data_IF_803828332008
#
_entry.id   IF_803828332008
#
_cell.length_a   1.000
_cell.length_b   1.000
_cell.length_c   1.000
_cell.angle_alpha   90.00
_cell.angle_beta   90.00
_cell.angle_gamma   90.00
#
_symmetry.space_group_name_H-M   'P 1'
#
loop_
_entity.id
_entity.type
_entity.pdbx_description
1 polymer ?
#
# COMPACT_ATOMS: atom_id res chain seq x y z
N UNK A 1 27.68 49.58 43.58
CA UNK A 1 28.21 48.30 42.48
C UNK A 1 27.22 48.72 41.27
N UNK A 2 27.88 48.85 39.88
CA UNK A 2 27.23 49.38 39.04
C UNK A 2 26.98 48.56 37.63
N UNK A 3 25.93 48.49 37.36
CA UNK A 3 25.13 48.32 35.89
C UNK A 3 25.18 46.88 35.31
N UNK A 4 24.30 46.40 34.48
CA UNK A 4 23.99 45.12 34.21
C UNK A 4 24.27 45.23 32.99
N UNK A 5 24.19 43.99 32.19
CA UNK A 5 24.45 43.09 31.06
C UNK A 5 23.19 42.73 30.44
N UNK A 6 23.24 42.78 28.75
CA UNK A 6 22.10 42.59 27.73
C UNK A 6 21.64 41.21 27.64
N UNK A 7 20.49 41.22 27.62
CA UNK A 7 19.49 39.94 26.49
C UNK A 7 20.28 39.00 25.76
N UNK A 8 19.37 38.22 25.85
CA UNK A 8 19.51 37.19 24.78
C UNK A 8 18.24 36.18 25.15
N UNK A 9 17.19 36.36 23.58
CA UNK A 9 16.15 35.52 23.75
C UNK A 9 16.20 34.51 23.18
N UNK A 10 16.34 33.36 23.43
CA UNK A 10 15.26 32.42 22.41
C UNK A 10 14.54 31.32 23.65
N UNK A 11 13.00 30.83 22.96
CA UNK A 11 12.36 29.45 23.30
C UNK A 11 13.25 28.60 22.83
N UNK A 12 14.01 27.47 23.06
CA UNK A 12 14.41 26.26 22.55
C UNK A 12 13.39 25.51 21.96
N UNK A 13 13.06 25.99 20.70
CA UNK A 13 11.90 24.78 19.98
C UNK A 13 12.01 23.33 20.25
N UNK A 14 10.34 23.26 20.71
CA UNK A 14 9.51 22.25 19.88
C UNK A 14 10.46 21.59 18.69
N UNK A 15 11.23 20.56 19.27
CA UNK A 15 11.64 19.40 18.18
C UNK A 15 10.61 18.50 16.90
N UNK A 16 9.65 19.90 16.49
CA UNK A 16 9.41 19.55 15.17
C UNK A 16 10.30 18.83 13.90
N UNK A 17 10.78 18.18 14.10
CA UNK A 17 12.01 17.16 12.95
C UNK A 17 11.52 15.97 12.69
N UNK A 18 11.13 15.70 11.91
CA UNK A 18 10.88 15.60 10.40
C UNK A 18 9.99 14.99 9.90
N UNK A 19 8.57 15.40 9.48
CA UNK A 19 7.81 14.17 8.92
C UNK A 19 8.97 14.59 7.01
N UNK A 20 9.55 12.79 7.04
CA UNK A 20 10.03 12.84 5.85
C UNK A 20 9.17 12.50 5.18
N UNK A 21 8.75 13.47 3.74
CA UNK A 21 8.10 13.56 3.11
C UNK A 21 8.21 12.98 1.76
N UNK A 22 8.48 11.40 2.15
CA UNK A 22 9.11 10.89 1.01
C UNK A 22 7.55 10.70 -0.06
N UNK A 23 7.59 11.65 -0.70
CA UNK A 23 5.95 11.64 -1.48
C UNK A 23 6.58 11.50 -3.15
N UNK A 24 7.75 10.72 -3.03
CA UNK A 24 8.26 10.58 -4.33
C UNK A 24 8.52 8.92 -4.65
N UNK A 25 9.13 8.10 -3.72
CA UNK A 25 9.84 7.01 -3.87
C UNK A 25 8.29 5.81 -3.77
N UNK A 26 8.37 4.73 -4.41
CA UNK A 26 7.95 3.59 -4.48
C UNK A 26 7.86 3.15 -3.06
N UNK A 27 7.06 2.56 -2.55
CA UNK A 27 6.59 1.82 -1.57
C UNK A 27 6.26 0.28 -1.46
N UNK A 28 6.58 -0.70 -0.47
CA UNK A 28 5.57 -1.77 -0.92
C UNK A 28 4.03 -1.93 -0.12
N UNK A 29 3.28 -2.88 -0.87
CA UNK A 29 1.74 -2.36 -0.08
C UNK A 29 2.15 -2.70 0.97
N UNK A 30 2.90 -3.87 1.80
CA UNK A 30 3.12 -3.72 3.26
C UNK A 30 3.35 -2.37 4.07
N UNK A 31 4.52 -1.88 3.58
CA UNK A 31 4.69 -0.53 4.33
C UNK A 31 3.94 0.52 4.15
N UNK A 32 3.09 0.45 2.84
CA UNK A 32 1.77 1.52 2.82
C UNK A 32 0.79 1.07 4.23
N UNK A 33 0.61 -0.27 4.35
CA UNK A 33 -0.55 -0.50 5.15
C UNK A 33 -0.04 -0.47 6.49
N UNK A 34 1.47 -0.48 6.70
CA UNK A 34 1.76 0.14 8.46
C UNK A 34 1.93 1.66 8.50
N UNK A 35 2.20 2.55 7.79
CA UNK A 35 2.47 4.06 7.86
C UNK A 35 1.26 4.57 7.17
N UNK A 36 0.34 4.20 7.02
CA UNK A 36 -0.93 5.04 6.17
C UNK A 36 -2.31 3.92 6.87
N UNK A 37 -2.47 2.50 7.12
CA UNK A 37 -3.58 2.08 7.64
C UNK A 37 -3.18 1.82 9.05
N UNK A 38 -2.43 1.61 10.31
CA UNK A 38 -1.43 1.92 11.45
C UNK A 38 -1.68 0.54 11.90
N UNK A 39 -0.72 -0.58 10.63
CA UNK A 39 -0.57 -1.95 11.10
C UNK A 39 0.87 -2.00 11.45
N UNK A 40 0.55 -2.81 12.30
CA UNK A 40 2.14 -3.19 12.73
C UNK A 40 2.53 -4.31 12.05
N UNK A 41 3.73 -5.02 12.10
CA UNK A 41 4.37 -5.98 11.87
C UNK A 41 3.62 -7.42 12.25
N UNK A 42 3.00 -7.39 13.36
CA UNK A 42 2.25 -8.11 13.62
C UNK A 42 1.10 -8.90 13.12
N UNK A 43 0.42 -7.80 12.53
CA UNK A 43 -0.60 -7.64 11.27
C UNK A 43 -0.19 -8.48 10.64
N UNK A 44 1.06 -8.72 9.87
CA UNK A 44 1.38 -9.63 8.53
C UNK A 44 1.40 -11.12 9.11
N UNK A 45 1.27 -11.49 10.19
CA UNK A 45 1.89 -13.28 10.31
C UNK A 45 2.65 -13.13 11.63
N UNK A 46 3.33 -14.31 12.01
CA UNK A 46 4.52 -14.36 12.57
C UNK A 46 5.69 -14.47 11.90
N UNK A 47 6.04 -14.60 10.72
CA UNK A 47 6.84 -14.16 9.89
C UNK A 47 7.21 -12.85 8.85
N UNK A 48 5.89 -12.34 8.74
CA UNK A 48 6.17 -10.72 8.29
C UNK A 48 6.92 -10.83 6.43
N UNK A 49 6.75 -9.61 5.94
CA UNK A 49 5.45 -8.94 6.11
C UNK A 49 4.19 -9.88 5.17
N UNK A 50 4.44 -11.25 4.87
CA UNK A 50 3.02 -11.99 4.29
C UNK A 50 2.81 -12.52 5.37
N UNK A 51 1.00 -12.90 4.93
CA UNK A 51 0.23 -12.18 4.47
C UNK A 51 -0.27 -11.01 4.82
N UNK A 52 -1.18 -9.90 4.26
CA UNK A 52 -2.59 -9.41 4.65
C UNK A 52 -3.36 -10.38 4.22
N UNK A 53 -4.04 -11.01 5.20
CA UNK A 53 -5.13 -12.00 4.58
C UNK A 53 -6.21 -11.12 3.82
N UNK A 54 -6.88 -11.96 2.67
CA UNK A 54 -7.82 -11.24 2.03
C UNK A 54 -8.95 -11.89 2.71
N UNK A 55 -10.05 -10.42 3.04
CA UNK A 55 -11.56 -10.74 2.98
C UNK A 55 -12.44 -10.54 2.53
N UNK A 56 -13.66 -10.49 2.39
CA UNK A 56 -14.89 -9.87 1.84
C UNK A 56 -15.05 -9.43 3.55
N UNK A 57 -15.57 -8.19 2.97
CA UNK A 57 -15.37 -6.79 4.53
C UNK A 57 -17.34 -6.38 4.28
N UNK A 58 -17.75 -6.35 4.94
CA UNK A 58 -19.33 -5.54 4.74
C UNK A 58 -18.96 -3.97 5.33
N UNK A 59 -18.92 -3.00 4.53
CA UNK A 59 -19.07 -1.69 4.42
C UNK A 59 -19.85 -1.30 5.88
N UNK A 60 -19.23 -0.48 6.97
CA UNK A 60 -19.71 -0.37 8.39
C UNK A 60 -20.55 0.54 8.39
N UNK A 61 -20.82 1.42 7.46
CA UNK A 61 -21.32 3.00 7.84
C UNK A 61 -22.84 3.76 7.24
N UNK A 62 -22.99 2.78 5.93
CA UNK A 62 -24.14 3.07 4.82
C UNK A 62 -25.30 2.11 4.68
N UNK A 63 -24.80 1.06 4.27
CA UNK A 63 -25.81 -0.05 4.32
C UNK A 63 -25.42 -1.66 4.43
N UNK A 64 -25.97 -2.55 5.06
CA UNK A 64 -25.66 -3.88 5.67
C UNK A 64 -25.88 -4.96 4.23
N UNK A 65 -25.50 -4.12 2.85
CA UNK A 65 -25.68 -5.06 1.32
C UNK A 65 -24.33 -4.42 0.39
N UNK A 66 -23.53 -3.67 1.04
CA UNK A 66 -22.20 -3.37 0.65
C UNK A 66 -20.71 -4.67 1.24
N UNK A 67 -20.94 -5.15 0.29
CA UNK A 67 -19.36 -6.10 0.47
C UNK A 67 -18.73 -5.39 -0.86
N UNK A 68 -17.27 -5.63 -0.21
CA UNK A 68 -16.12 -5.67 -0.43
C UNK A 68 -14.58 -6.01 -0.59
N UNK A 69 -13.80 -6.13 -1.51
CA UNK A 69 -12.14 -6.96 -1.28
C UNK A 69 -11.98 -6.45 -0.03
N UNK A 70 -11.83 -6.46 1.19
CA UNK A 70 -10.65 -6.14 2.30
C UNK A 70 -9.31 -6.61 2.48
N UNK A 71 -8.27 -5.93 3.04
CA UNK A 71 -7.26 -6.28 3.17
C UNK A 71 -7.65 -6.69 5.29
N UNK A 72 -7.00 -8.06 5.51
CA UNK A 72 -7.26 -8.16 6.90
C UNK A 72 -6.29 -8.63 7.66
N UNK A 73 -5.92 -8.24 8.73
CA UNK A 73 -4.90 -8.67 10.01
C UNK A 73 -4.78 -9.91 9.76
N UNK A 74 -3.95 -10.56 9.89
CA UNK A 74 -3.62 -12.01 11.00
C UNK A 74 -3.96 -11.92 12.25
N UNK A 75 -4.17 -11.28 12.85
CA UNK A 75 -4.67 -11.27 14.69
C UNK A 75 -6.39 -11.20 14.38
N UNK A 76 -6.85 -11.98 14.54
CA UNK A 76 -8.18 -11.40 15.38
C UNK A 76 -8.18 -10.35 16.28
N UNK A 77 -8.78 -9.21 15.43
CA UNK A 77 -9.18 -8.36 17.15
C UNK A 77 -10.24 -8.98 17.92
N UNK A 78 -10.00 -8.46 19.44
CA UNK A 78 -11.21 -8.78 19.98
C UNK A 78 -11.65 -7.85 19.92
N UNK A 79 -12.75 -6.99 19.19
CA UNK A 79 -13.57 -6.05 19.50
C UNK A 79 -14.00 -5.61 17.92
N UNK A 80 -15.33 -4.77 17.09
CA UNK A 80 -15.60 -4.68 16.34
C UNK A 80 -14.37 -3.84 15.61
N UNK A 81 -13.93 -4.35 14.60
CA UNK A 81 -13.71 -3.33 13.59
C UNK A 81 -12.55 -2.83 12.82
N UNK A 82 -11.37 -2.60 13.75
CA UNK A 82 -10.17 -2.25 13.25
C UNK A 82 -8.98 -3.21 12.94
N UNK A 83 -9.32 -3.98 12.47
CA UNK A 83 -8.29 -4.82 11.09
C UNK A 83 -8.72 -4.83 9.52
N UNK A 84 -9.67 -4.23 9.28
CA UNK A 84 -9.82 -4.19 7.79
C UNK A 84 -9.40 -2.99 7.16
N UNK A 85 -8.85 -3.20 5.59
CA UNK A 85 -8.62 -2.03 5.34
C UNK A 85 -9.31 -2.32 3.80
N UNK A 86 -10.21 -1.52 3.28
CA UNK A 86 -10.61 -1.70 2.11
C UNK A 86 -9.48 -1.48 0.78
N UNK A 87 -9.97 -2.74 0.02
CA UNK A 87 -8.75 -2.31 -0.86
C UNK A 87 -8.78 -1.05 -1.92
N UNK A 88 -9.77 -0.79 -2.56
CA UNK A 88 -10.19 0.09 -3.63
C UNK A 88 -10.36 1.51 -2.62
N UNK A 89 -10.34 1.75 -1.46
CA UNK A 89 -9.91 2.89 -0.84
C UNK A 89 -8.65 3.22 -0.47
N UNK A 90 -7.51 2.04 0.39
CA UNK A 90 -6.42 2.25 0.07
C UNK A 90 -5.93 2.42 -1.29
N UNK A 91 -5.82 1.69 -2.19
CA UNK A 91 -5.34 1.77 -3.70
C UNK A 91 -5.48 2.96 -4.38
N UNK A 92 -6.82 3.87 -4.09
CA UNK A 92 -7.25 4.97 -4.72
C UNK A 92 -6.22 5.99 -4.41
N UNK A 93 -5.09 5.86 -3.08
CA UNK A 93 -3.74 6.97 -3.35
C UNK A 93 -2.71 6.71 -4.14
N UNK A 94 -2.48 5.64 -4.85
CA UNK A 94 -1.93 5.49 -5.68
C UNK A 94 -2.19 5.27 -7.30
N UNK A 95 -1.29 5.98 -8.22
CA UNK A 95 -1.35 5.65 -9.53
C UNK A 95 -1.25 4.18 -10.30
N UNK A 96 -0.25 4.07 -9.49
CA UNK A 96 0.64 2.66 -10.22
C UNK A 96 0.98 1.51 -9.39
N UNK A 97 0.88 0.24 -10.35
CA UNK A 97 1.31 -0.65 -9.17
C UNK A 97 2.66 -1.40 -9.90
N UNK A 98 3.50 -1.89 -9.14
CA UNK A 98 4.38 -2.75 -9.97
C UNK A 98 4.41 -4.72 -8.95
N UNK A 99 4.16 -5.77 -9.72
CA UNK A 99 4.02 -6.96 -9.17
C UNK A 99 5.34 -7.40 -9.48
N UNK A 100 5.94 -7.97 -8.22
CA UNK A 100 6.74 -8.75 -8.60
C UNK A 100 6.44 -10.68 -8.39
N UNK A 101 7.44 -11.36 -9.53
CA UNK A 101 6.76 -13.04 -9.73
C UNK A 101 6.69 -13.59 -8.64
N UNK A 102 7.32 -13.31 -7.24
CA UNK A 102 6.95 -14.07 -5.73
C UNK A 102 5.41 -13.99 -5.86
N UNK A 103 4.65 -12.68 -5.53
CA UNK A 103 3.53 -12.55 -5.58
C UNK A 103 2.46 -13.93 -6.35
N UNK A 104 3.01 -14.65 -7.58
CA UNK A 104 2.51 -15.76 -8.11
C UNK A 104 3.12 -16.75 -8.11
N UNK A 105 4.06 -17.25 -7.37
CA UNK A 105 5.07 -18.16 -7.20
C UNK A 105 4.50 -18.79 -5.93
N UNK A 106 4.43 -17.67 -4.75
CA UNK A 106 3.90 -18.04 -3.39
C UNK A 106 1.93 -18.80 -3.27
N UNK A 107 1.28 -18.15 -4.28
CA UNK A 107 0.02 -18.24 -4.21
C UNK A 107 -0.88 -19.02 -5.29
N UNK A 108 0.27 -19.22 -6.37
CA UNK A 108 -0.13 -19.86 -7.60
C UNK A 108 0.31 -21.15 -7.81
N UNK A 109 1.58 -21.53 -7.31
CA UNK A 109 2.53 -22.29 -6.99
C UNK A 109 3.93 -22.28 -7.92
N UNK A 110 4.77 -23.06 -8.32
CA UNK A 110 6.23 -22.71 -8.94
C UNK A 110 5.81 -22.48 -10.18
N UNK A 111 6.51 -21.72 -11.26
CA UNK A 111 6.46 -21.66 -12.63
C UNK A 111 4.99 -20.24 -13.19
N UNK A 112 4.41 -20.38 -12.15
CA UNK A 112 3.01 -19.18 -12.37
C UNK A 112 4.06 -17.31 -12.35
N UNK A 113 5.30 -17.38 -11.93
CA UNK A 113 5.85 -16.20 -12.03
C UNK A 113 6.57 -15.79 -13.17
N UNK A 114 5.81 -16.25 -14.45
CA UNK A 114 6.57 -16.03 -16.04
C UNK A 114 5.50 -14.80 -16.54
N UNK A 115 6.20 -14.00 -17.91
CA UNK A 115 6.00 -13.22 -17.92
C UNK A 115 4.90 -13.57 -19.19
N UNK A 116 4.57 -14.46 -19.88
CA UNK A 116 3.24 -14.92 -20.06
C UNK A 116 2.16 -15.20 -19.35
N UNK A 117 2.18 -15.09 -17.84
CA UNK A 117 0.95 -15.17 -17.33
C UNK A 117 0.56 -13.88 -16.62
N UNK A 118 1.87 -13.09 -16.18
CA UNK A 118 1.30 -11.42 -16.29
C UNK A 118 3.01 -10.76 -16.51
N UNK A 119 2.29 -9.86 -16.86
CA UNK A 119 3.49 -8.58 -17.07
C UNK A 119 4.45 -8.05 -15.90
N UNK A 120 4.94 -9.19 -15.00
CA UNK A 120 5.79 -8.49 -14.10
C UNK A 120 6.99 -7.66 -13.76
N UNK A 121 7.37 -7.09 -13.09
CA UNK A 121 8.45 -5.92 -13.12
C UNK A 121 7.89 -4.67 -13.84
N UNK A 122 6.92 -4.28 -14.78
CA UNK A 122 6.06 -3.32 -15.11
C UNK A 122 5.43 -2.35 -14.19
N UNK A 123 5.60 -1.21 -14.33
CA UNK A 123 4.51 -0.11 -13.65
C UNK A 123 3.18 -0.66 -14.41
N UNK A 124 1.51 -0.80 -14.10
CA UNK A 124 0.98 -0.99 -14.22
C UNK A 124 -0.45 0.17 -13.72
N UNK A 125 -0.81 1.03 -14.49
CA UNK A 125 -1.94 2.29 -14.21
C UNK A 125 -2.78 1.24 -13.44
N UNK A 126 -3.43 1.91 -12.05
CA UNK A 126 -4.49 1.57 -11.39
C UNK A 126 -5.77 1.68 -12.28
N UNK A 127 -6.92 0.97 -12.43
CA UNK A 127 -8.12 1.46 -13.53
C UNK A 127 -9.42 1.17 -12.18
N UNK A 128 -9.56 0.25 -11.63
CA UNK A 128 -10.25 -0.33 -10.65
C UNK A 128 -10.07 -1.26 -10.06
N UNK A 129 -11.20 -1.54 -8.57
CA UNK A 129 -11.04 -2.56 -7.99
C UNK A 129 -12.61 -3.31 -7.84
N UNK A 130 -12.31 -4.50 -8.32
CA UNK A 130 -13.47 -5.50 -8.18
C UNK A 130 -13.35 -6.75 -7.49
N UNK A 131 -14.60 -7.40 -7.60
CA UNK A 131 -14.52 -9.03 -6.81
C UNK A 131 -13.78 -9.88 -7.84
N UNK A 132 -13.41 -9.67 -9.02
CA UNK A 132 -12.87 -10.47 -10.15
C UNK A 132 -11.09 -10.08 -10.12
N UNK A 133 -11.19 -9.17 -9.29
CA UNK A 133 -9.33 -8.74 -9.59
C UNK A 133 -8.75 -7.20 -9.35
N UNK A 134 -7.82 -6.86 -9.37
CA UNK A 134 -7.56 -5.26 -9.86
C UNK A 134 -7.32 -5.48 -10.99
N UNK A 135 -8.15 -3.98 -11.61
CA UNK A 135 -8.26 -3.76 -13.29
C UNK A 135 -7.05 -2.84 -13.44
N UNK A 136 -6.12 -3.19 -14.16
CA UNK A 136 -4.70 -2.37 -14.56
C UNK A 136 -4.58 -2.16 -15.97
N UNK A 137 -3.57 -1.09 -16.19
CA UNK A 137 -3.15 -0.92 -18.04
C UNK A 137 -1.72 -0.44 -17.84
N UNK A 138 -1.44 -1.50 -18.45
CA UNK A 138 0.04 -1.36 -18.93
C UNK A 138 0.31 -0.26 -20.64
N UNK A 139 1.34 0.39 -20.52
CA UNK A 139 1.50 1.13 -22.30
C UNK A 139 1.87 0.19 -23.23
N UNK A 140 2.79 -0.69 -22.93
CA UNK A 140 2.72 -1.90 -24.01
C UNK A 140 2.12 -3.15 -23.65
N UNK A 141 1.49 -3.43 -22.82
CA UNK A 141 0.76 -4.91 -22.18
C UNK A 141 -0.62 -4.23 -22.64
N UNK A 142 -1.35 -3.60 -22.65
CA UNK A 142 -2.59 -3.03 -22.67
C UNK A 142 -3.83 -3.21 -21.28
N UNK A 143 -4.70 -3.69 -21.57
CA UNK A 143 -5.59 -4.31 -20.43
C UNK A 143 -4.93 -5.51 -19.89
N UNK A 144 -4.79 -5.78 -18.40
CA UNK A 144 -4.54 -7.01 -17.24
C UNK A 144 -5.24 -6.58 -16.16
N UNK A 145 -5.88 -7.86 -15.55
CA UNK A 145 -6.32 -8.09 -14.37
C UNK A 145 -5.64 -8.76 -13.30
N UNK A 146 -4.85 -8.14 -12.29
CA UNK A 146 -4.47 -8.87 -11.23
C UNK A 146 -5.64 -9.62 -10.27
N UNK A 147 -5.26 -10.89 -10.40
CA UNK A 147 -6.22 -11.73 -9.41
C UNK A 147 -6.06 -11.14 -7.47
N UNK A 148 -7.27 -10.87 -7.09
CA UNK A 148 -6.65 -10.82 -5.34
C UNK A 148 -5.70 -11.40 -4.83
N UNK A 149 -5.99 -12.51 -5.06
CA UNK A 149 -4.90 -13.29 -4.16
C UNK A 149 -3.23 -13.11 -4.30
N UNK A 150 -2.88 -12.59 -5.28
CA UNK A 150 -1.55 -12.20 -5.62
C UNK A 150 -1.57 -10.63 -4.77
N UNK A 151 -2.01 -10.23 -3.90
CA UNK A 151 -2.28 -8.71 -2.86
C UNK A 151 -1.91 -9.79 -1.48
N UNK A 152 -2.14 -11.10 -1.22
CA UNK A 152 -1.45 -11.60 -0.26
C UNK A 152 -0.07 -11.33 -0.20
N UNK A 153 0.71 -10.89 -1.03
CA UNK A 153 2.23 -11.16 -0.75
C UNK A 153 2.72 -9.64 -0.59
N UNK A 154 1.78 -9.04 0.16
CA UNK A 154 2.04 -7.29 0.39
C UNK A 154 4.08 -6.99 0.16
N UNK A 155 4.78 -7.66 0.66
CA UNK A 155 6.07 -7.30 0.07
C UNK A 155 6.72 -7.48 -0.87
N UNK A 156 5.79 -8.46 -2.01
CA UNK A 156 6.27 -8.56 -3.36
C UNK A 156 5.07 -7.27 -4.20
N UNK A 157 4.31 -6.83 -3.64
CA UNK A 157 3.60 -5.63 -4.02
C UNK A 157 4.29 -4.06 -4.12
N UNK A 158 4.67 -3.40 -5.32
CA UNK A 158 5.43 -2.04 -5.09
C UNK A 158 4.03 -0.88 -5.62
N UNK A 159 3.88 0.35 -4.87
CA UNK A 159 3.04 1.46 -5.02
C UNK A 159 3.32 2.54 -5.43
N UNK A 160 2.82 3.05 -6.33
CA UNK A 160 3.87 4.44 -6.59
C UNK A 160 2.23 5.51 -6.83
N UNK A 161 2.40 6.51 -5.62
CA UNK A 161 1.68 7.68 -5.05
C UNK A 161 1.24 8.50 -6.59
N UNK A 162 0.24 8.98 -6.29
CA UNK A 162 -0.10 9.84 -7.47
C UNK A 162 0.24 11.19 -7.91
N UNK A 163 0.97 11.73 -8.59
CA UNK A 163 1.71 13.34 -9.00
C UNK A 163 3.05 12.74 -8.95
N UNK A 164 3.55 11.05 -8.20
CA UNK A 164 4.95 11.14 -7.96
C UNK A 164 5.84 10.67 -9.66
N UNK A 165 5.32 11.41 -10.41
CA UNK A 165 6.07 10.92 -11.74
C UNK A 165 7.74 11.49 -12.42
N UNK A 166 8.67 10.95 -12.70
CA UNK A 166 9.99 11.63 -12.25
C UNK A 166 9.70 12.45 -13.45
N UNK A 167 9.92 14.10 -13.47
CA UNK A 167 9.72 15.07 -14.74
C UNK A 167 11.03 14.39 -15.16
N UNK A 168 9.90 13.57 -16.48
CA UNK A 168 10.99 13.69 -18.03
C UNK A 168 11.24 14.73 -18.34
N UNK A 169 12.25 15.20 -18.74
CA UNK A 169 13.34 16.54 -19.29
C UNK A 169 12.95 16.33 -20.69
N UNK A 170 12.74 17.23 -21.34
CA UNK A 170 12.72 17.72 -22.73
C UNK A 170 13.95 16.84 -23.48
N UNK A 171 14.07 16.38 -24.72
CA UNK A 171 15.57 15.81 -25.09
C UNK A 171 15.74 17.02 -25.77
#
# INVERSE_FOLDING_TARGET
>A
MTDPALSDHAPAALDRRAGTDRSGEPVTLAESLMSEAGWGPENFGREGPNPPYLRIGGKLWVSLTEFEPCFASFRRDRGPFRSKVAIADHLAKYDAIMIDPLAFEECFGPGEGTETVFPFGAWLTIRGVGFGGLELWGKRQGAVTLPLDALAVASAIWLRRKGSEPQSGPT
#
